data_IF_232211151637
#
_entry.id   IF_232211151637
#
_cell.length_a   1.000
_cell.length_b   1.000
_cell.length_c   1.000
_cell.angle_alpha   90.00
_cell.angle_beta   90.00
_cell.angle_gamma   90.00
#
_symmetry.space_group_name_H-M   'P 1'
#
loop_
_entity.id
_entity.type
_entity.pdbx_description
1 polymer ?
#
# COMPACT_ATOMS: atom_id res chain seq x y z
N UNK A 1 14.67 0.98 -14.48
CA UNK A 1 14.52 2.37 -14.77
C UNK A 1 15.73 2.75 -14.57
N UNK A 2 15.99 4.02 -15.49
CA UNK A 2 17.03 5.11 -15.24
C UNK A 2 16.38 6.33 -14.27
N UNK A 3 16.61 6.81 -13.13
CA UNK A 3 16.04 7.69 -12.23
C UNK A 3 15.43 8.91 -12.92
N UNK A 4 15.86 9.01 -14.33
CA UNK A 4 15.30 10.35 -15.38
C UNK A 4 14.28 10.31 -16.51
N UNK A 5 13.56 8.69 -16.10
CA UNK A 5 12.52 8.40 -16.48
C UNK A 5 11.19 8.03 -15.56
N UNK A 6 10.83 8.96 -14.67
CA UNK A 6 10.20 8.47 -13.65
C UNK A 6 9.40 9.63 -13.76
N UNK A 7 8.03 9.65 -13.34
CA UNK A 7 6.96 10.87 -13.81
C UNK A 7 6.85 11.50 -12.67
N UNK A 8 6.83 12.70 -13.09
CA UNK A 8 6.85 13.79 -11.82
C UNK A 8 5.92 13.90 -10.42
N UNK A 9 5.14 13.04 -10.92
CA UNK A 9 3.68 12.54 -9.92
C UNK A 9 3.81 11.06 -10.12
N UNK A 10 3.82 10.78 -8.56
CA UNK A 10 4.06 9.22 -8.13
C UNK A 10 2.85 8.78 -7.80
N UNK A 11 1.63 9.83 -7.58
CA UNK A 11 0.61 9.19 -7.60
C UNK A 11 -0.32 9.90 -8.47
N UNK A 12 -1.29 10.17 -9.03
CA UNK A 12 -2.58 10.87 -9.62
C UNK A 12 -3.85 10.22 -9.39
N UNK A 13 -5.32 10.30 -8.67
CA UNK A 13 -6.22 10.45 -9.03
C UNK A 13 -7.51 11.30 -9.56
N UNK A 14 -8.67 10.56 -11.02
CA UNK A 14 -9.04 11.98 -11.24
C UNK A 14 -10.40 11.30 -11.15
N UNK A 15 -11.51 12.06 -10.52
CA UNK A 15 -12.85 11.78 -10.41
C UNK A 15 -12.90 10.26 -9.81
N UNK A 16 -12.22 9.94 -8.92
CA UNK A 16 -12.44 8.68 -8.20
C UNK A 16 -13.21 8.56 -7.16
N UNK A 17 -14.10 7.80 -7.23
CA UNK A 17 -15.47 7.00 -6.58
C UNK A 17 -15.63 6.36 -6.18
N UNK A 18 -16.38 5.67 -5.28
CA UNK A 18 -16.59 4.37 -4.59
C UNK A 18 -18.23 4.32 -3.36
N UNK A 19 -18.57 3.57 -4.31
CA UNK A 19 -20.24 3.52 -3.92
C UNK A 19 -20.26 2.19 -3.28
N UNK A 20 -20.37 1.47 -1.85
CA UNK A 20 -20.31 0.44 -1.87
C UNK A 20 -22.47 0.02 -1.96
N UNK A 21 -22.64 -0.74 -2.19
CA UNK A 21 -23.67 -1.55 -2.76
C UNK A 21 -24.92 -1.78 -1.12
N UNK A 22 -26.14 -1.38 -1.02
CA UNK A 22 -26.74 -1.76 0.04
C UNK A 22 -26.29 -3.77 0.32
N UNK A 23 -26.02 -4.26 1.13
CA UNK A 23 -25.61 -4.99 1.64
C UNK A 23 -26.37 -5.82 3.03
N UNK A 24 -27.38 -6.77 3.10
CA UNK A 24 -28.03 -6.66 4.61
C UNK A 24 -29.21 -5.87 4.82
N UNK A 25 -28.63 -5.37 6.86
CA UNK A 25 -29.42 -4.68 7.55
C UNK A 25 -28.65 -3.02 6.47
N UNK A 26 -27.63 -2.66 5.95
CA UNK A 26 -27.00 -1.28 5.68
C UNK A 26 -27.47 -0.72 4.66
N UNK A 27 -27.82 0.30 3.86
CA UNK A 27 -28.25 0.63 2.99
C UNK A 27 -26.28 1.18 1.95
N UNK A 28 -27.34 1.43 1.15
CA UNK A 28 -26.02 1.96 0.20
C UNK A 28 -24.92 2.63 0.78
N UNK A 29 -23.57 2.62 0.88
CA UNK A 29 -22.75 4.24 1.01
C UNK A 29 -21.83 4.54 -0.01
N UNK A 30 -21.68 6.05 -0.59
CA UNK A 30 -21.09 6.69 -0.97
C UNK A 30 -19.85 6.92 -0.02
N UNK A 31 -18.70 6.09 -0.63
CA UNK A 31 -17.50 6.25 0.22
C UNK A 31 -16.21 7.76 -0.43
N UNK A 32 -16.36 7.57 -1.42
CA UNK A 32 -15.67 8.33 -2.34
C UNK A 32 -16.81 9.09 -3.32
N UNK A 33 -16.73 10.32 -3.57
CA UNK A 33 -17.41 11.70 -4.33
C UNK A 33 -16.22 12.50 -5.39
N UNK A 34 -15.94 11.80 -6.00
CA UNK A 34 -14.96 11.92 -7.13
C UNK A 34 -13.63 12.60 -6.43
N UNK A 35 -12.99 12.37 -5.77
CA UNK A 35 -11.58 12.81 -5.69
C UNK A 35 -10.85 12.93 -6.24
N UNK A 36 -10.03 14.30 -7.03
CA UNK A 36 -8.84 14.91 -7.39
C UNK A 36 -7.67 14.98 -6.43
N UNK A 37 -6.42 14.18 -7.03
CA UNK A 37 -5.60 14.33 -6.17
C UNK A 37 -4.14 14.18 -6.72
N UNK A 38 -3.15 14.55 -6.79
CA UNK A 38 -1.56 14.83 -7.03
C UNK A 38 -0.55 14.60 -6.10
N UNK A 39 0.21 13.52 -5.91
CA UNK A 39 0.89 13.30 -4.62
C UNK A 39 2.43 13.35 -5.61
N UNK A 40 3.61 14.60 -5.48
CA UNK A 40 4.22 14.65 -5.93
C UNK A 40 5.02 13.54 -6.07
N UNK A 41 6.27 13.61 -7.02
CA UNK A 41 7.49 12.38 -6.79
C UNK A 41 8.61 12.64 -4.94
N UNK A 42 8.68 12.35 -4.39
CA UNK A 42 9.60 12.52 -3.24
C UNK A 42 8.84 13.17 -2.04
N UNK A 43 7.74 13.18 -2.49
CA UNK A 43 7.02 14.07 -1.38
C UNK A 43 6.33 13.40 -0.43
N UNK A 44 6.33 14.10 1.69
CA UNK A 44 5.63 13.43 2.72
C UNK A 44 4.20 14.12 1.67
N UNK A 45 3.25 12.96 2.07
CA UNK A 45 1.68 13.39 2.17
C UNK A 45 0.75 12.76 3.16
N UNK A 46 0.11 13.88 3.70
CA UNK A 46 -1.06 13.71 4.74
C UNK A 46 -2.34 13.89 4.56
N UNK A 47 -2.83 12.76 4.41
CA UNK A 47 -3.92 12.28 4.01
C UNK A 47 -4.97 12.77 5.07
N UNK A 48 -5.65 13.40 6.06
CA UNK A 48 -6.07 14.10 7.08
C UNK A 48 -7.56 14.09 6.77
N UNK A 49 -8.37 13.86 7.92
CA UNK A 49 -10.30 13.57 7.64
C UNK A 49 -10.60 12.92 8.74
N UNK A 50 -11.96 13.25 9.44
CA UNK A 50 -12.43 12.41 10.26
C UNK A 50 -12.86 11.16 9.85
N UNK A 51 -13.16 10.08 10.79
CA UNK A 51 -13.87 8.82 10.37
C UNK A 51 -14.82 8.81 9.58
N UNK A 52 -14.39 7.70 9.11
CA UNK A 52 -15.67 7.36 7.89
C UNK A 52 -15.48 8.35 6.41
N UNK A 53 -14.65 9.46 6.46
CA UNK A 53 -13.98 10.58 5.17
C UNK A 53 -13.32 9.45 4.11
N UNK A 54 -13.38 8.47 4.16
CA UNK A 54 -12.98 7.63 2.99
C UNK A 54 -11.48 7.59 3.11
N UNK A 55 -11.23 8.10 3.63
CA UNK A 55 -9.45 7.64 3.77
C UNK A 55 -8.72 6.26 3.75
N UNK A 56 -9.18 5.57 4.38
CA UNK A 56 -8.93 3.96 3.83
C UNK A 56 -9.65 3.32 2.58
N UNK A 57 -10.07 3.76 2.17
CA UNK A 57 -11.01 3.57 1.00
C UNK A 57 -10.49 3.93 -0.04
N UNK A 58 -9.93 5.07 -0.44
CA UNK A 58 -8.87 5.35 -1.10
C UNK A 58 -7.64 4.89 -1.24
N UNK A 59 -6.75 4.45 0.16
CA UNK A 59 -5.70 4.35 -0.10
C UNK A 59 -5.79 2.25 -0.44
N UNK A 60 -7.12 2.00 0.07
CA UNK A 60 -7.73 0.51 -0.49
C UNK A 60 -7.62 0.18 -1.68
N UNK A 61 -8.23 1.26 -2.50
CA UNK A 61 -8.14 1.15 -3.97
C UNK A 61 -7.24 1.36 -4.90
N UNK A 62 -6.21 2.10 -4.36
CA UNK A 62 -4.65 2.11 -4.56
C UNK A 62 -3.94 0.86 -4.69
N UNK A 63 -4.39 0.17 -3.10
CA UNK A 63 -3.47 -1.31 -3.26
C UNK A 63 -4.21 -2.11 -3.92
N UNK A 64 -5.38 -2.14 -4.69
CA UNK A 64 -6.30 -2.95 -5.53
C UNK A 64 -6.88 -4.18 -4.01
N UNK A 65 -6.95 -3.35 -2.94
CA UNK A 65 -7.93 -4.08 -2.22
C UNK A 65 -9.22 -4.02 -2.94
N UNK A 66 -10.06 -3.06 -2.85
CA UNK A 66 -10.72 -2.16 -3.31
C UNK A 66 -11.14 -1.91 -4.66
N UNK A 67 -12.21 -2.71 -5.61
CA UNK A 67 -12.45 -1.99 -6.54
C UNK A 67 -13.21 -0.47 -6.68
N UNK A 68 -12.70 0.57 -7.14
CA UNK A 68 -13.60 1.62 -7.65
C UNK A 68 -14.39 1.50 -8.11
N UNK A 69 -15.75 2.20 -8.27
CA UNK A 69 -16.95 2.55 -8.98
C UNK A 69 -16.91 3.35 -10.31
N UNK A 70 -15.97 4.57 -10.25
CA UNK A 70 -15.65 5.16 -11.40
C UNK A 70 -14.44 5.92 -11.21
N UNK A 71 -14.23 6.94 -11.72
CA UNK A 71 -12.77 8.06 -11.88
C UNK A 71 -11.56 6.89 -12.42
N UNK A 72 -10.09 7.47 -12.00
CA UNK A 72 -9.06 6.82 -12.72
C UNK A 72 -8.22 6.49 -11.58
N UNK A 73 -7.29 6.12 -11.45
CA UNK A 73 -5.39 6.27 -10.98
C UNK A 73 -4.73 5.52 -11.54
N UNK A 74 -3.75 6.46 -11.04
CA UNK A 74 -2.09 6.31 -11.95
C UNK A 74 -1.10 5.88 -10.29
N UNK A 75 -0.51 4.72 -10.49
CA UNK A 75 0.68 4.60 -9.57
C UNK A 75 2.02 4.60 -10.49
N UNK A 76 2.93 5.61 -9.92
CA UNK A 76 4.31 5.73 -11.07
C UNK A 76 4.08 5.55 -12.39
N UNK A 77 2.85 6.64 -12.87
CA UNK A 77 2.17 6.05 -14.40
C UNK A 77 1.46 4.92 -14.69
N UNK A 78 1.95 3.93 -14.00
CA UNK A 78 0.87 2.41 -14.53
C UNK A 78 -0.44 2.78 -13.82
N UNK A 79 -1.75 3.19 -14.40
CA UNK A 79 -3.03 2.77 -14.36
C UNK A 79 -3.38 1.63 -13.63
N UNK A 80 -4.40 2.17 -12.76
CA UNK A 80 -4.50 0.76 -11.90
C UNK A 80 -5.80 -0.35 -12.38
N UNK A 81 -6.47 0.25 -13.62
CA UNK A 81 -6.90 -0.34 -14.07
C UNK A 81 -6.21 -1.33 -15.36
N UNK A 82 -5.53 -0.71 -16.25
CA UNK A 82 -4.77 -0.92 -17.38
C UNK A 82 -3.70 -1.68 -16.99
N UNK A 83 -2.98 -1.55 -16.41
CA UNK A 83 -1.73 -2.10 -15.34
C UNK A 83 -1.94 -2.90 -14.11
N UNK A 84 -2.45 -3.35 -13.65
CA UNK A 84 -2.93 -3.90 -12.14
C UNK A 84 -1.89 -4.23 -10.90
N UNK A 85 -0.72 -5.16 -12.10
CA UNK A 85 0.60 -5.60 -11.55
C UNK A 85 1.37 -4.86 -11.41
N UNK A 86 1.99 -4.05 -12.50
CA UNK A 86 2.58 -2.82 -12.72
C UNK A 86 2.39 -2.37 -11.07
N UNK A 87 1.44 -1.30 -11.50
CA UNK A 87 0.85 -0.18 -10.16
C UNK A 87 0.82 -1.37 -9.04
N UNK A 88 0.35 -2.37 -8.50
CA UNK A 88 0.49 -2.70 -7.03
C UNK A 88 2.34 -3.00 -6.98
N UNK A 89 2.61 -4.02 -7.64
CA UNK A 89 4.45 -3.98 -7.36
C UNK A 89 5.32 -2.31 -7.35
N UNK A 90 4.34 -1.52 -8.06
CA UNK A 90 4.88 -0.03 -7.42
C UNK A 90 4.92 0.66 -5.96
N UNK A 91 4.00 0.17 -5.07
CA UNK A 91 3.36 0.67 -4.14
C UNK A 91 3.38 -0.54 -2.99
N UNK A 92 4.05 0.28 -2.04
CA UNK A 92 3.81 -0.64 -0.81
C UNK A 92 3.05 -0.07 0.54
N UNK A 93 2.44 -1.16 1.44
CA UNK A 93 1.43 -0.56 2.02
C UNK A 93 1.37 -1.17 3.76
N UNK A 94 1.62 -0.26 4.63
CA UNK A 94 1.64 -0.78 5.99
C UNK A 94 0.46 -0.53 6.61
N UNK A 95 -0.35 -1.81 6.57
CA UNK A 95 -1.49 -1.85 7.37
C UNK A 95 -1.55 -1.16 8.83
N UNK A 96 -2.85 -0.64 9.58
CA UNK A 96 -3.47 0.17 10.41
C UNK A 96 -3.59 -1.51 11.32
N UNK A 97 -3.39 -2.14 11.35
CA UNK A 97 -3.66 -3.44 12.00
C UNK A 97 -2.50 -4.53 11.79
N UNK A 98 -1.99 -4.77 12.73
CA UNK A 98 -0.89 -5.40 12.57
C UNK A 98 -1.31 -6.96 12.25
N UNK A 99 -0.86 -7.75 11.27
CA UNK A 99 -1.29 -8.78 11.04
C UNK A 99 -0.11 -9.50 10.44
N UNK A 100 0.27 -9.91 11.54
CA UNK A 100 2.05 -10.31 11.64
C UNK A 100 1.70 -11.78 12.25
N UNK A 101 1.91 -12.87 11.91
CA UNK A 101 1.80 -13.89 12.03
C UNK A 101 2.85 -14.74 13.28
N UNK A 102 2.20 -14.52 14.53
CA UNK A 102 3.06 -15.08 15.54
C UNK A 102 3.84 -16.28 15.36
N UNK A 103 4.11 -17.04 14.50
CA UNK A 103 4.69 -17.69 14.16
C UNK A 103 6.10 -17.75 12.93
N UNK A 104 6.26 -16.79 12.91
CA UNK A 104 7.10 -16.61 11.79
C UNK A 104 8.05 -15.25 12.43
N UNK A 105 9.46 -15.02 12.31
CA UNK A 105 10.89 -14.33 12.53
C UNK A 105 10.82 -12.81 11.66
N UNK A 106 11.02 -12.11 12.47
CA UNK A 106 11.21 -10.55 11.54
C UNK A 106 11.45 -10.84 10.19
N UNK A 107 12.89 -12.03 9.87
CA UNK A 107 13.88 -11.77 9.40
C UNK A 107 12.89 -12.60 8.25
N UNK A 108 12.16 -13.64 8.81
CA UNK A 108 11.66 -14.24 8.11
C UNK A 108 10.53 -13.92 7.08
N UNK A 109 9.82 -13.37 7.65
CA UNK A 109 8.16 -12.27 7.39
C UNK A 109 9.05 -11.51 6.16
N UNK A 110 10.30 -10.72 6.39
CA UNK A 110 11.15 -10.07 5.79
C UNK A 110 11.55 -10.20 4.27
N UNK A 111 11.81 -11.89 4.74
CA UNK A 111 11.97 -12.46 3.11
C UNK A 111 11.36 -13.49 2.04
N UNK A 112 10.13 -13.20 2.95
CA UNK A 112 8.87 -13.76 2.37
C UNK A 112 8.65 -12.31 1.74
N UNK A 113 8.14 -11.05 2.12
CA UNK A 113 7.98 -10.03 1.64
C UNK A 113 8.44 -10.35 0.41
N UNK A 114 9.96 -10.23 0.65
CA UNK A 114 11.28 -9.66 -0.49
C UNK A 114 10.51 -10.38 -1.70
N UNK A 115 10.62 -11.84 -1.76
CA UNK A 115 10.43 -13.03 -2.44
C UNK A 115 9.29 -12.67 -3.43
N UNK A 116 7.96 -12.19 -2.41
CA UNK A 116 6.40 -11.74 -3.28
C UNK A 116 6.63 -10.63 -4.10
N UNK A 117 7.66 -9.70 -3.76
CA UNK A 117 8.07 -8.98 -4.96
C UNK A 117 8.92 -9.00 -5.81
N UNK A 118 9.51 -10.47 -5.69
CA UNK A 118 10.15 -10.68 -6.95
C UNK A 118 12.03 -10.47 -6.56
N UNK A 119 12.66 -10.15 -5.11
CA UNK A 119 13.43 -9.96 -5.13
C UNK A 119 14.48 -10.58 -5.03
N UNK A 120 15.42 -10.89 -6.12
CA UNK A 120 16.38 -12.21 -5.77
C UNK A 120 17.34 -12.09 -4.28
N UNK A 121 17.45 -13.70 -3.77
CA UNK A 121 17.92 -13.53 -2.13
C UNK A 121 18.85 -12.61 -1.92
N UNK A 122 19.67 -12.65 -3.03
CA UNK A 122 21.89 -11.92 -2.69
C UNK A 122 20.93 -10.16 -3.35
N UNK A 123 19.54 -9.48 -3.28
CA UNK A 123 19.50 -8.46 -3.31
C UNK A 123 18.75 -8.05 -2.27
N UNK A 124 18.46 -8.84 -1.05
CA UNK A 124 17.40 -9.06 -0.32
C UNK A 124 18.55 -7.98 0.75
N UNK A 125 17.89 -7.02 1.11
CA UNK A 125 18.43 -6.06 2.36
C UNK A 125 18.15 -6.21 3.75
N UNK A 126 17.47 -7.42 4.18
CA UNK A 126 16.40 -7.82 5.04
C UNK A 126 17.51 -7.79 6.31
N UNK A 127 18.44 -8.16 7.12
CA UNK A 127 19.51 -7.44 7.85
C UNK A 127 19.74 -5.98 7.86
N UNK A 128 20.05 -5.22 7.11
CA UNK A 128 20.51 -3.89 6.80
C UNK A 128 18.70 -3.17 7.60
N UNK A 129 17.51 -3.00 7.33
CA UNK A 129 16.96 -2.88 7.24
C UNK A 129 16.22 -3.11 8.69
N UNK A 130 16.54 -4.40 8.88
CA UNK A 130 15.84 -4.30 10.45
C UNK A 130 17.16 -3.87 11.19
N UNK A 131 18.54 -3.89 10.71
CA UNK A 131 19.37 -2.93 12.22
C UNK A 131 19.21 -1.64 11.98
N UNK A 132 18.37 -1.09 10.42
CA UNK A 132 18.16 0.46 10.49
C UNK A 132 16.50 1.04 11.55
N UNK A 133 16.06 -0.34 12.59
CA UNK A 133 14.72 -0.47 12.89
C UNK A 133 15.72 -0.44 13.77
N UNK A 134 16.50 -0.87 14.51
CA UNK A 134 16.85 -1.19 16.17
C UNK A 134 16.59 -2.74 16.41
N UNK A 135 15.66 -3.73 15.20
CA UNK A 135 15.79 -4.85 15.44
C UNK A 135 16.60 -5.95 15.05
N UNK A 136 17.72 -5.51 14.71
CA UNK A 136 19.04 -6.90 14.43
C UNK A 136 18.71 -7.98 15.63
N UNK A 137 19.31 -7.29 16.60
CA UNK A 137 19.13 -8.41 17.71
C UNK A 137 17.71 -9.69 18.33
N UNK A 138 16.70 -8.98 17.15
CA UNK A 138 15.48 -9.76 17.45
C UNK A 138 15.01 -10.37 16.00
N UNK A 139 15.68 -10.40 15.20
CA UNK A 139 15.86 -10.50 13.62
C UNK A 139 15.08 -11.88 13.55
N UNK A 140 15.81 -13.32 14.41
CA UNK A 140 15.62 -14.56 15.04
C UNK A 140 14.88 -14.57 15.73
N UNK A 141 14.01 -13.85 16.56
CA UNK A 141 12.59 -13.89 17.74
C UNK A 141 11.60 -14.30 16.70
N UNK A 142 10.54 -15.15 17.54
CA UNK A 142 9.24 -15.11 17.01
C UNK A 142 8.63 -13.84 17.12
N UNK A 143 7.88 -13.51 16.41
CA UNK A 143 6.68 -12.34 16.36
C UNK A 143 5.66 -12.25 18.31
N UNK A 144 5.57 -13.40 18.14
CA UNK A 144 4.66 -13.84 19.56
C UNK A 144 5.91 -13.15 21.02
N UNK A 145 6.83 -13.13 20.84
CA UNK A 145 7.80 -12.89 21.81
C UNK A 145 8.00 -11.76 21.94
N UNK A 146 7.54 -10.89 21.04
CA UNK A 146 8.60 -9.38 20.70
C UNK A 146 7.10 -8.63 21.67
N UNK A 147 7.50 -7.83 22.36
CA UNK A 147 6.29 -6.67 23.36
C UNK A 147 6.54 -5.34 22.86
#
# INVERSE_FOLDING_TARGET
MRHDQQPPVALSARGLEKTYKAGGNQPAKQALKGVDLDIPRGAIFGLLGPNGAGKSTFINILAGLVIKSSGSANIWGFDIDANPRQARASIGIVPQELSIDPFFTPAEIMNLQAGLYGVPRRQRRTMEILSAMGLADKAQAYARTLS
#
